data_IF_717901785808
#
_entry.id   IF_717901785808
#
_cell.length_a   1.000
_cell.length_b   1.000
_cell.length_c   1.000
_cell.angle_alpha   90.00
_cell.angle_beta   90.00
_cell.angle_gamma   90.00
#
_symmetry.space_group_name_H-M   'P 1'
#
loop_
_entity.id
_entity.type
_entity.pdbx_description
1 polymer ?
#
# COMPACT_ATOMS: atom_id res chain seq x y z
N UNK A 1 4.46 18.27 8.16
CA UNK A 1 2.94 18.54 7.92
C UNK A 1 2.58 20.01 8.54
N UNK A 2 2.31 20.73 7.67
CA UNK A 2 2.76 22.10 8.34
C UNK A 2 3.23 22.91 7.94
N UNK A 3 4.22 23.12 6.64
CA UNK A 3 4.98 24.28 6.24
C UNK A 3 4.89 24.62 4.91
N UNK A 4 5.53 25.09 4.54
CA UNK A 4 4.69 26.11 2.87
C UNK A 4 4.81 25.30 2.01
N UNK A 5 4.71 24.32 1.95
CA UNK A 5 4.44 23.35 0.96
C UNK A 5 3.22 22.78 0.11
N UNK A 6 2.83 21.56 -0.75
CA UNK A 6 1.91 21.90 -1.21
C UNK A 6 0.64 21.13 -0.43
N UNK A 7 -0.39 21.70 -0.68
CA UNK A 7 -1.50 21.12 0.23
C UNK A 7 -1.47 19.61 0.31
N UNK A 8 -1.40 18.70 1.71
CA UNK A 8 -0.98 17.32 2.00
C UNK A 8 -1.99 16.88 2.52
N UNK A 9 -2.82 15.88 2.48
CA UNK A 9 -3.55 15.12 2.70
C UNK A 9 -2.80 13.70 3.58
N UNK A 10 -3.53 13.11 4.48
CA UNK A 10 -3.34 12.20 5.45
C UNK A 10 -4.20 11.08 5.30
N UNK A 11 -3.92 9.64 4.34
CA UNK A 11 -5.07 8.95 4.42
C UNK A 11 -4.44 7.48 5.48
N UNK A 12 -5.43 7.06 6.26
CA UNK A 12 -5.63 5.90 7.33
C UNK A 12 -5.74 4.63 6.64
N UNK A 13 -5.26 3.81 5.88
CA UNK A 13 -6.00 2.92 4.79
C UNK A 13 -6.64 1.97 6.11
N UNK A 14 -6.41 1.68 7.19
CA UNK A 14 -6.86 0.91 8.66
C UNK A 14 -8.07 1.55 8.52
N UNK A 15 -8.28 2.92 8.29
CA UNK A 15 -9.51 3.46 8.82
C UNK A 15 -10.98 3.06 8.01
N UNK A 16 -10.82 2.42 6.56
CA UNK A 16 -11.67 1.97 5.86
C UNK A 16 -11.56 0.11 5.16
N UNK A 17 -10.22 0.23 5.23
CA UNK A 17 -9.99 -1.33 5.03
C UNK A 17 -9.31 -2.24 6.12
N UNK A 18 -9.31 -1.74 7.46
CA UNK A 18 -8.62 -2.59 8.67
C UNK A 18 -8.97 -3.87 8.60
N UNK A 19 -8.39 -4.35 9.85
CA UNK A 19 -8.24 -5.78 10.08
C UNK A 19 -9.62 -5.62 11.10
N UNK A 20 -9.12 -4.42 12.30
CA UNK A 20 -10.05 -4.08 13.17
C UNK A 20 -11.46 -3.89 12.81
N UNK A 21 -11.93 -3.59 11.71
CA UNK A 21 -12.59 -3.38 10.63
C UNK A 21 -13.95 -4.52 10.66
N UNK A 22 -13.42 -5.47 10.55
CA UNK A 22 -13.78 -6.52 10.16
C UNK A 22 -14.43 -7.98 11.14
N UNK A 23 -15.18 -8.04 12.16
CA UNK A 23 -14.98 -8.88 13.57
C UNK A 23 -14.49 -10.68 13.37
N UNK A 24 -13.91 -11.21 14.18
CA UNK A 24 -13.26 -12.34 13.75
C UNK A 24 -13.83 -13.38 12.69
N UNK A 25 -15.32 -14.15 12.85
CA UNK A 25 -16.12 -14.89 12.02
C UNK A 25 -16.51 -14.20 10.83
N UNK A 26 -15.92 -13.21 10.55
CA UNK A 26 -16.67 -12.23 9.29
C UNK A 26 -15.27 -11.99 8.13
N UNK A 27 -13.85 -12.74 8.65
CA UNK A 27 -13.00 -12.50 8.11
C UNK A 27 -12.39 -13.41 7.05
N UNK A 28 -12.40 -12.61 5.80
CA UNK A 28 -12.69 -13.10 4.67
C UNK A 28 -11.22 -12.67 3.44
N UNK A 29 -10.77 -12.51 3.44
CA UNK A 29 -9.78 -11.58 2.93
C UNK A 29 -9.86 -11.72 1.03
N UNK A 30 -10.52 -12.42 0.45
CA UNK A 30 -10.97 -13.02 -0.68
C UNK A 30 -12.12 -11.89 -1.09
N UNK A 31 -12.91 -11.72 0.17
CA UNK A 31 -14.28 -10.62 -0.14
C UNK A 31 -14.14 -9.21 0.05
N UNK A 32 -12.77 -8.98 1.23
CA UNK A 32 -12.47 -7.49 1.88
C UNK A 32 -11.80 -6.81 0.80
N UNK A 33 -12.09 -5.48 0.39
CA UNK A 33 -11.69 -4.64 -0.37
C UNK A 33 -11.12 -3.27 0.13
N UNK A 34 -10.47 -2.86 -0.34
CA UNK A 34 -9.39 -1.32 -0.59
C UNK A 34 -10.48 -0.36 -0.96
N UNK A 35 -11.14 -0.53 -1.53
CA UNK A 35 -11.85 0.51 -2.24
C UNK A 35 -12.29 1.74 -1.49
N UNK A 36 -12.97 1.60 -0.29
CA UNK A 36 -13.05 2.66 0.40
C UNK A 36 -11.51 3.62 0.51
N UNK A 37 -10.47 3.33 0.72
CA UNK A 37 -9.31 3.78 0.43
C UNK A 37 -9.29 4.15 -0.98
N UNK A 38 -9.36 3.94 -2.09
CA UNK A 38 -9.67 5.23 -3.05
C UNK A 38 -10.57 6.16 -2.98
N UNK A 39 -11.55 5.80 -2.48
CA UNK A 39 -12.57 7.25 -2.10
C UNK A 39 -12.10 8.01 -1.22
N UNK A 40 -11.46 7.63 -0.19
CA UNK A 40 -10.61 8.37 0.75
C UNK A 40 -9.58 9.44 -0.15
N UNK A 41 -8.98 8.56 -1.01
CA UNK A 41 -8.13 9.38 -1.93
C UNK A 41 -8.69 10.11 -2.94
N UNK A 42 -9.85 9.64 -3.38
CA UNK A 42 -10.56 10.75 -4.04
C UNK A 42 -11.15 11.88 -3.43
N UNK A 43 -11.58 11.71 -2.11
CA UNK A 43 -11.63 12.93 -1.64
C UNK A 43 -10.88 14.16 -1.33
N UNK A 44 -9.42 13.47 -0.78
CA UNK A 44 -8.45 14.34 -0.80
C UNK A 44 -8.07 15.15 -2.19
N UNK A 45 -7.98 14.39 -3.25
CA UNK A 45 -8.18 15.07 -4.59
C UNK A 45 -9.17 16.14 -4.65
N UNK A 46 -10.71 15.86 -4.25
CA UNK A 46 -11.33 16.84 -4.24
C UNK A 46 -11.48 18.20 -3.30
N UNK A 47 -10.95 17.96 -2.29
CA UNK A 47 -9.82 18.85 -0.95
C UNK A 47 -8.63 19.47 -1.91
N UNK A 48 -8.78 19.10 -3.50
CA UNK A 48 -7.41 20.24 -3.94
C UNK A 48 -6.41 19.84 -3.68
N UNK A 49 -5.76 18.19 -2.95
CA UNK A 49 -4.54 18.29 -2.49
C UNK A 49 -3.51 17.99 -3.62
N UNK A 50 -2.09 17.92 -3.36
CA UNK A 50 -1.39 17.76 -4.22
C UNK A 50 -0.28 17.06 -3.98
N UNK A 51 -0.53 16.72 -3.03
CA UNK A 51 0.64 15.50 -1.71
C UNK A 51 -0.40 14.54 -1.08
N UNK A 52 -0.77 13.55 -1.05
CA UNK A 52 -1.25 12.46 -0.37
C UNK A 52 0.03 10.98 0.34
N UNK A 53 -0.35 11.75 1.55
CA UNK A 53 0.35 10.67 1.89
C UNK A 53 -0.68 9.63 2.58
N UNK A 54 -0.19 8.06 2.07
CA UNK A 54 -0.85 6.79 2.70
C UNK A 54 -0.80 6.22 3.73
N UNK A 55 -1.28 6.05 4.88
CA UNK A 55 -0.29 5.39 5.87
C UNK A 55 -0.84 3.84 5.59
N UNK A 56 0.17 2.99 5.40
CA UNK A 56 -0.26 1.70 5.04
C UNK A 56 -0.07 0.59 6.33
N UNK A 57 -0.86 -0.17 6.79
CA UNK A 57 -0.41 -1.34 8.11
C UNK A 57 -1.92 -1.49 8.77
N UNK A 58 -2.20 -2.96 9.19
CA UNK A 58 -3.20 -3.60 10.05
C UNK A 58 -4.26 -3.46 8.90
N UNK A 59 -3.90 -3.83 7.68
CA UNK A 59 -4.97 -4.40 6.93
C UNK A 59 -5.75 -5.48 7.04
N UNK A 60 -7.12 -5.88 6.80
CA UNK A 60 -7.82 -6.60 6.95
C UNK A 60 -8.32 -7.45 5.13
N UNK A 61 -7.49 -7.06 4.06
CA UNK A 61 -7.93 -6.76 2.48
C UNK A 61 -6.81 -7.66 2.13
N UNK A 62 -6.74 -8.42 1.05
CA UNK A 62 -5.67 -9.03 -0.11
C UNK A 62 -6.05 -8.84 -1.24
N UNK A 63 -6.76 -7.71 -1.62
CA UNK A 63 -7.36 -7.59 -2.99
C UNK A 63 -6.14 -6.55 -4.17
N UNK A 64 -4.75 -6.85 -3.52
CA UNK A 64 -3.72 -5.70 -4.39
C UNK A 64 -3.97 -4.71 -4.46
N UNK A 65 -4.95 -3.46 -4.09
CA UNK A 65 -5.38 -2.57 -4.53
C UNK A 65 -6.10 -2.64 -5.43
N UNK A 66 -6.63 -3.45 -5.62
CA UNK A 66 -7.65 -3.50 -7.23
C UNK A 66 -8.95 -2.63 -6.86
N UNK A 67 -9.44 -2.87 -5.71
CA UNK A 67 -10.57 -2.38 -4.94
C UNK A 67 -10.64 -0.57 -5.25
N UNK A 68 -8.84 -0.03 -4.27
CA UNK A 68 -8.76 1.44 -4.39
C UNK A 68 -8.86 2.15 -6.49
N UNK A 69 -8.36 1.30 -7.05
CA UNK A 69 -7.94 1.17 -8.10
C UNK A 69 -9.59 1.46 -9.07
N UNK A 70 -10.05 0.81 -8.92
CA UNK A 70 -11.92 0.67 -9.11
C UNK A 70 -12.34 2.10 -8.69
N UNK A 71 -12.46 2.18 -7.30
CA UNK A 71 -12.57 3.56 -6.77
C UNK A 71 -12.14 4.86 -7.34
N UNK A 72 -10.80 4.65 -8.04
CA UNK A 72 -10.20 5.97 -8.70
C UNK A 72 -10.57 6.00 -9.97
N UNK A 73 -11.22 4.88 -10.50
CA UNK A 73 -11.41 5.04 -12.19
C UNK A 73 -10.97 3.58 -12.93
N UNK A 74 -9.94 3.27 -12.22
CA UNK A 74 -10.03 2.17 -13.42
C UNK A 74 -11.13 0.86 -13.63
N UNK A 75 -11.28 0.39 -14.80
CA UNK A 75 -11.86 -0.74 -15.21
C UNK A 75 -11.16 -1.74 -15.11
N UNK A 76 -11.92 -3.12 -14.13
CA UNK A 76 -10.58 -4.22 -13.94
C UNK A 76 -11.76 -5.13 -14.51
N UNK A 77 -11.65 -6.13 -15.78
CA UNK A 77 -12.31 -7.23 -16.31
C UNK A 77 -12.03 -8.44 -16.57
N UNK A 78 -12.75 -9.28 -16.39
CA UNK A 78 -12.33 -10.88 -17.04
C UNK A 78 -12.33 -10.76 -18.26
N UNK A 79 -11.73 -12.23 -19.00
CA UNK A 79 -11.75 -12.45 -20.48
C UNK A 79 -12.90 -12.16 -21.01
N UNK A 80 -14.24 -12.14 -20.56
CA UNK A 80 -15.51 -11.82 -21.23
C UNK A 80 -15.75 -10.47 -21.00
N UNK A 81 -14.92 -9.46 -20.76
CA UNK A 81 -15.01 -8.06 -20.74
C UNK A 81 -15.82 -7.45 -19.03
N UNK A 82 -16.38 -8.88 -18.89
CA UNK A 82 -17.62 -7.93 -17.69
C UNK A 82 -16.70 -7.54 -16.32
N UNK A 83 -16.91 -6.71 -15.91
CA UNK A 83 -16.58 -6.13 -14.93
C UNK A 83 -16.24 -6.57 -13.52
N UNK A 84 -14.91 -6.69 -13.05
CA UNK A 84 -14.79 -7.68 -11.44
C UNK A 84 -15.41 -7.36 -10.86
N UNK A 85 -15.74 -8.27 -9.87
CA UNK A 85 -16.29 -7.71 -8.26
C UNK A 85 -15.28 -7.21 -7.09
N UNK A 86 -15.49 -6.56 -6.38
CA UNK A 86 -14.40 -5.96 -5.47
C UNK A 86 -14.04 -7.38 -4.43
N UNK A 87 -12.91 -7.35 -3.90
CA UNK A 87 -11.52 -8.30 -2.91
C UNK A 87 -10.76 -9.45 -3.78
N UNK A 88 -9.85 -9.54 -3.19
CA UNK A 88 -9.13 -10.43 -3.59
C UNK A 88 -9.23 -12.35 -4.28
N UNK A 89 -10.29 -12.79 -3.96
CA UNK A 89 -10.44 -14.13 -4.59
C UNK A 89 -11.20 -14.24 -6.08
N UNK A 90 -11.21 -13.20 -6.37
CA UNK A 90 -11.88 -12.84 -7.70
C UNK A 90 -10.47 -12.26 -8.80
N UNK A 91 -9.49 -11.98 -8.24
CA UNK A 91 -8.24 -11.57 -8.80
C UNK A 91 -7.32 -12.83 -10.46
N UNK A 92 -7.80 -13.96 -9.59
CA UNK A 92 -6.99 -14.88 -10.73
C UNK A 92 -8.36 -14.69 -12.06
N UNK A 93 -9.08 -14.23 -12.27
CA UNK A 93 -10.18 -14.38 -12.90
C UNK A 93 -9.72 -12.73 -14.10
N UNK A 94 -8.97 -11.66 -13.40
CA UNK A 94 -8.36 -10.32 -14.20
C UNK A 94 -7.75 -10.89 -15.35
N UNK A 95 -8.39 -10.08 -16.37
CA UNK A 95 -7.93 -10.31 -17.84
C UNK A 95 -7.40 -8.93 -18.31
N UNK A 96 -7.85 -7.70 -17.90
CA UNK A 96 -7.53 -6.49 -18.61
C UNK A 96 -7.91 -5.27 -17.45
N UNK A 97 -6.69 -4.13 -17.15
CA UNK A 97 -7.00 -3.56 -16.49
C UNK A 97 -7.70 -2.52 -17.68
N UNK A 98 -8.76 -1.28 -17.77
CA UNK A 98 -8.60 -0.25 -18.54
C UNK A 98 -8.68 0.98 -17.58
N UNK A 99 -7.41 1.94 -17.55
CA UNK A 99 -7.22 3.34 -17.46
C UNK A 99 -8.09 4.77 -17.51
N UNK A 100 -8.84 4.22 -18.79
CA UNK A 100 -9.36 5.53 -19.47
C UNK A 100 -10.40 6.26 -18.36
N UNK A 101 -10.96 6.11 -17.29
CA UNK A 101 -11.53 6.10 -16.52
C UNK A 101 -10.98 6.87 -14.93
N UNK A 102 -9.59 6.78 -15.12
CA UNK A 102 -8.79 7.06 -14.05
C UNK A 102 -8.91 8.84 -13.84
N UNK A 103 -8.66 8.75 -12.28
CA UNK A 103 -8.94 10.41 -11.98
C UNK A 103 -7.76 10.89 -12.41
N UNK A 104 -7.63 11.68 -13.40
CA UNK A 104 -6.84 12.40 -14.07
C UNK A 104 -6.33 13.27 -13.26
N UNK A 105 -6.30 14.11 -11.97
CA UNK A 105 -5.87 14.50 -10.86
C UNK A 105 -4.43 13.69 -10.52
N UNK A 106 -4.32 12.26 -10.34
CA UNK A 106 -3.08 11.46 -10.12
C UNK A 106 -2.07 11.67 -10.67
N UNK A 107 -1.97 11.81 -12.11
CA UNK A 107 -0.86 12.20 -12.78
C UNK A 107 0.02 13.70 -12.23
N UNK A 108 -0.69 14.49 -11.43
CA UNK A 108 -0.16 15.44 -10.63
C UNK A 108 -0.16 15.51 -9.11
N UNK A 109 -0.48 14.62 -8.82
CA UNK A 109 -0.19 14.49 -7.22
C UNK A 109 0.36 13.73 -6.42
N UNK A 110 1.43 14.27 -6.03
CA UNK A 110 2.16 13.13 -5.34
C UNK A 110 1.52 11.99 -4.10
N UNK A 111 1.49 11.14 -5.06
CA UNK A 111 1.21 9.68 -3.81
C UNK A 111 2.71 8.93 -3.01
N UNK A 112 2.46 9.33 -1.42
CA UNK A 112 3.55 8.56 -0.80
C UNK A 112 2.88 7.39 -0.13
N UNK A 113 3.45 7.04 -0.07
CA UNK A 113 2.95 5.53 1.09
C UNK A 113 3.65 5.08 1.68
N UNK A 114 3.35 5.33 3.11
CA UNK A 114 4.19 4.99 4.11
C UNK A 114 3.77 3.32 4.69
N UNK A 115 5.13 2.17 4.28
CA UNK A 115 5.00 1.09 3.91
C UNK A 115 6.04 0.24 5.04
N UNK A 116 5.79 -0.89 5.20
CA UNK A 116 6.76 -1.72 5.58
C UNK A 116 7.36 -2.44 4.17
N UNK A 117 8.82 -1.81 4.22
CA UNK A 117 9.57 -2.31 3.05
C UNK A 117 9.89 -3.64 2.71
N UNK A 118 9.72 -4.78 3.63
CA UNK A 118 10.12 -6.38 4.11
C UNK A 118 8.71 -6.76 3.09
N UNK A 119 7.83 -5.83 2.76
CA UNK A 119 6.79 -6.74 2.43
C UNK A 119 6.34 -6.70 1.12
N UNK A 120 6.36 -7.85 0.43
CA UNK A 120 6.81 -7.50 -1.17
C UNK A 120 4.97 -8.38 -1.33
N UNK A 121 4.97 -8.15 -2.82
CA UNK A 121 3.17 -8.63 -3.65
C UNK A 121 3.44 -10.42 -3.81
N UNK A 122 4.22 -10.49 -4.25
CA UNK A 122 4.39 -12.00 -4.99
C UNK A 122 5.61 -13.20 -4.66
N UNK A 123 5.84 -14.28 -4.75
CA UNK A 123 6.53 -15.32 -4.46
C UNK A 123 6.13 -15.75 -2.89
N UNK A 124 7.38 -16.75 -2.56
CA UNK A 124 7.13 -17.68 -1.61
C UNK A 124 7.59 -16.40 -0.73
N UNK A 125 7.58 -15.16 -0.21
CA UNK A 125 6.90 -14.65 0.66
C UNK A 125 5.96 -13.37 0.41
N UNK A 126 4.98 -13.99 -0.44
CA UNK A 126 4.62 -12.87 -1.26
C UNK A 126 3.60 -12.57 0.34
N UNK A 127 2.84 -11.24 0.04
CA UNK A 127 1.61 -10.97 1.02
C UNK A 127 0.92 -11.85 1.33
N UNK A 128 0.59 -12.44 0.25
CA UNK A 128 -0.46 -13.67 0.65
C UNK A 128 -0.45 -14.91 1.26
N UNK A 129 0.77 -15.15 1.37
CA UNK A 129 1.16 -16.19 2.16
C UNK A 129 1.64 -15.91 3.77
N UNK A 130 2.41 -14.34 3.74
CA UNK A 130 2.43 -14.69 5.14
C UNK A 130 1.80 -13.76 5.92
N UNK A 131 0.22 -12.85 4.82
CA UNK A 131 -0.66 -12.61 6.46
C UNK A 131 -2.10 -12.79 5.91
N UNK A 132 -2.28 -13.82 4.83
CA UNK A 132 -3.51 -14.27 4.84
C UNK A 132 -4.26 -14.82 6.02
N UNK A 133 -3.11 -15.64 6.62
CA UNK A 133 -3.62 -16.59 7.45
C UNK A 133 -4.53 -15.86 8.54
N UNK A 134 -3.74 -14.61 9.17
CA UNK A 134 -4.22 -13.62 10.06
C UNK A 134 -5.68 -13.19 9.68
N UNK A 135 -6.02 -12.91 8.76
CA UNK A 135 -7.05 -11.85 8.11
C UNK A 135 -8.48 -13.49 7.55
N UNK A 136 -7.88 -14.31 7.92
CA UNK A 136 -8.89 -15.91 8.15
C UNK A 136 -8.68 -16.52 6.61
N UNK A 137 -7.77 -16.62 5.75
CA UNK A 137 -7.20 -16.91 4.78
C UNK A 137 -6.68 -18.64 5.24
N UNK A 138 -7.67 -19.65 4.63
CA UNK A 138 -7.36 -20.93 4.97
C UNK A 138 -6.15 -21.51 4.04
N UNK A 139 -5.67 -22.26 3.98
CA UNK A 139 -4.51 -22.43 3.14
C UNK A 139 -4.67 -22.81 1.81
N UNK A 140 -6.09 -23.38 0.97
CA UNK A 140 -5.98 -23.05 -0.37
C UNK A 140 -6.49 -21.81 -0.64
N UNK A 141 -6.95 -21.29 0.52
CA UNK A 141 -7.39 -20.19 -0.11
C UNK A 141 -5.96 -18.77 -0.45
N UNK A 142 -4.93 -18.84 0.66
CA UNK A 142 -3.92 -18.42 0.49
C UNK A 142 -3.39 -18.43 -0.70
N UNK A 143 -3.11 -19.81 -1.43
CA UNK A 143 -3.08 -20.14 -2.80
C UNK A 143 -3.92 -19.53 -3.78
N UNK A 144 -4.61 -19.56 -3.75
CA UNK A 144 -5.98 -18.79 -4.99
C UNK A 144 -5.45 -17.50 -4.69
N UNK A 145 -5.50 -16.78 -3.44
CA UNK A 145 -4.99 -15.16 -3.34
C UNK A 145 -3.66 -15.01 -3.88
N UNK A 146 -2.90 -16.09 -3.63
CA UNK A 146 -1.29 -15.57 -4.58
C UNK A 146 -1.06 -15.79 -5.60
N UNK A 147 -2.03 -16.51 -6.27
CA UNK A 147 -2.14 -16.63 -7.40
C UNK A 147 -2.65 -15.69 -8.63
N UNK A 148 -3.78 -14.82 -7.90
CA UNK A 148 -4.59 -13.68 -8.04
C UNK A 148 -3.91 -12.58 -7.86
N UNK A 149 -2.59 -12.70 -6.83
CA UNK A 149 -1.38 -11.74 -6.85
C UNK A 149 -0.05 -11.53 -8.27
N UNK A 150 0.31 -12.66 -8.47
CA UNK A 150 0.74 -12.67 -9.89
C UNK A 150 0.09 -12.58 -10.97
N UNK A 151 -1.44 -12.36 -10.95
CA UNK A 151 -1.56 -12.17 -12.24
C UNK A 151 -2.23 -11.03 -12.15
N UNK A 152 -2.27 -10.07 -11.45
CA UNK A 152 -2.44 -8.67 -11.16
C UNK A 152 -1.15 -7.72 -11.17
N UNK A 153 0.12 -8.63 -11.02
CA UNK A 153 1.04 -7.92 -11.31
C UNK A 153 1.41 -7.93 -12.51
N UNK A 154 0.92 -8.74 -13.25
CA UNK A 154 1.32 -9.17 -14.46
C UNK A 154 0.29 -7.66 -15.34
N UNK A 155 -0.78 -7.79 -14.89
CA UNK A 155 -1.91 -6.94 -15.75
C UNK A 155 -1.41 -5.61 -15.31
N UNK A 156 -1.09 -5.25 -14.13
CA UNK A 156 -0.92 -3.95 -13.92
C UNK A 156 0.17 -3.42 -14.29
N UNK A 157 1.20 -3.99 -14.89
CA UNK A 157 2.41 -3.72 -15.51
C UNK A 157 2.10 -3.61 -16.51
N UNK A 158 1.15 -4.25 -17.41
CA UNK A 158 1.12 -4.33 -19.14
C UNK A 158 0.20 -3.03 -19.29
N UNK A 159 -0.94 -2.99 -18.68
CA UNK A 159 -2.19 -2.42 -19.01
C UNK A 159 -1.84 -1.16 -18.19
N UNK A 160 -1.36 -0.96 -16.71
CA UNK A 160 -1.98 0.34 -16.45
C UNK A 160 -0.55 1.40 -16.08
N UNK A 161 1.11 0.51 -15.86
CA UNK A 161 2.03 1.26 -14.99
C UNK A 161 2.68 2.25 -16.10
N UNK A 162 2.52 1.50 -17.59
CA UNK A 162 3.01 2.47 -18.51
C UNK A 162 2.49 3.86 -18.58
N UNK A 163 1.84 4.29 -18.71
CA UNK A 163 0.71 5.64 -18.11
C UNK A 163 1.25 6.26 -17.25
N UNK A 164 2.06 5.76 -16.26
CA UNK A 164 2.57 6.50 -15.09
C UNK A 164 4.20 6.10 -14.92
N UNK A 165 4.88 5.95 -15.88
CA UNK A 165 6.13 5.80 -15.72
C UNK A 165 6.96 7.06 -15.76
N UNK A 166 7.99 6.95 -14.70
CA UNK A 166 8.98 7.92 -14.63
C UNK A 166 9.26 8.72 -15.92
N UNK A 167 9.13 10.15 -16.08
CA UNK A 167 9.85 11.11 -17.16
C UNK A 167 11.26 11.08 -17.37
N UNK A 168 12.03 10.52 -16.43
CA UNK A 168 13.41 10.33 -15.91
C UNK A 168 14.21 9.40 -16.61
N UNK A 169 13.66 8.37 -16.80
CA UNK A 169 14.10 7.74 -17.21
C UNK A 169 15.02 6.60 -16.38
N UNK A 170 14.35 6.59 -15.27
CA UNK A 170 14.41 5.56 -13.98
C UNK A 170 13.71 4.35 -14.41
N UNK A 171 14.63 3.40 -13.88
CA UNK A 171 13.57 2.01 -14.02
C UNK A 171 12.10 1.89 -13.45
N UNK A 172 11.06 1.34 -14.37
CA UNK A 172 10.06 1.53 -14.20
C UNK A 172 10.38 0.26 -12.42
N UNK A 173 9.17 0.66 -11.07
CA UNK A 173 9.35 -0.59 -10.29
C UNK A 173 8.69 -1.80 -10.44
N UNK A 174 9.69 -2.57 -10.08
CA UNK A 174 8.66 -4.43 -10.26
C UNK A 174 8.35 -4.32 -9.45
N UNK A 175 6.69 -4.51 -9.67
CA UNK A 175 5.63 -4.43 -9.22
C UNK A 175 5.20 -5.76 -8.29
N UNK A 176 6.14 -6.67 -8.40
CA UNK A 176 6.05 -8.23 -7.64
C UNK A 176 6.73 -8.41 -6.69
N UNK A 177 8.01 -7.56 -6.58
CA UNK A 177 8.91 -7.62 -5.81
C UNK A 177 9.92 -6.70 -5.00
N UNK A 178 9.20 -5.62 -5.81
CA UNK A 178 10.28 -4.67 -4.98
C UNK A 178 10.09 -4.07 -3.64
N UNK A 179 10.51 -3.76 -2.73
CA UNK A 179 9.93 -3.20 -1.53
C UNK A 179 8.71 -2.59 -1.29
N UNK A 180 7.91 -2.93 -0.23
CA UNK A 180 6.41 -2.51 0.18
C UNK A 180 5.57 -2.79 -1.02
N UNK A 181 6.06 -3.11 -2.36
CA UNK A 181 4.82 -3.53 -3.21
C UNK A 181 3.74 -4.88 -2.15
N UNK A 182 4.25 -5.32 -1.42
CA UNK A 182 3.29 -6.36 -0.14
C UNK A 182 2.39 -5.48 0.35
N UNK A 183 2.32 -4.26 0.41
CA UNK A 183 2.05 -3.22 1.94
C UNK A 183 0.30 -3.10 1.50
N UNK A 184 -0.15 -3.62 3.12
CA UNK A 184 -1.75 -3.72 3.38
C UNK A 184 -2.23 -4.90 2.19
N UNK A 185 -1.86 -5.76 1.84
CA UNK A 185 -2.65 -6.71 1.23
C UNK A 185 -2.21 -6.73 -0.09
N UNK A 186 -1.08 -5.79 -0.50
CA UNK A 186 -0.71 -5.27 -2.12
C UNK A 186 -1.06 -4.29 -2.55
N UNK A 187 -2.10 -3.68 -1.62
CA UNK A 187 -2.25 -2.26 -2.04
C UNK A 187 -1.05 -0.99 -2.22
N UNK A 188 0.03 -1.63 -1.87
CA UNK A 188 1.27 -0.73 -2.02
C UNK A 188 1.76 -1.05 -3.87
N UNK A 189 1.67 -2.50 -3.97
CA UNK A 189 1.70 -2.89 -5.78
C UNK A 189 0.69 -1.79 -6.52
N UNK A 190 -0.59 -1.81 -6.07
CA UNK A 190 -1.81 -1.43 -6.94
C UNK A 190 -1.21 0.54 -6.86
N UNK A 191 -0.98 1.17 -5.83
CA UNK A 191 -0.98 2.65 -5.60
C UNK A 191 0.33 2.68 -6.27
N UNK A 192 1.54 1.97 -6.52
CA UNK A 192 2.53 2.29 -7.18
C UNK A 192 2.51 1.98 -8.88
N UNK A 193 1.29 1.56 -9.19
CA UNK A 193 1.19 1.05 -11.00
C UNK A 193 0.57 2.65 -11.03
N UNK A 194 0.17 3.21 -10.06
CA UNK A 194 -0.28 4.84 -10.82
C UNK A 194 0.56 5.84 -10.17
N UNK A 195 1.93 5.50 -9.76
CA UNK A 195 3.29 6.57 -9.46
C UNK A 195 3.22 6.85 -8.30
N UNK A 196 2.58 5.65 -7.47
CA UNK A 196 2.87 6.13 -6.19
C UNK A 196 4.26 5.47 -5.71
N UNK A 197 5.06 6.29 -4.63
CA UNK A 197 6.26 6.29 -4.20
C UNK A 197 6.01 5.29 -2.95
N UNK A 198 6.90 4.07 -2.99
CA UNK A 198 6.46 3.40 -1.52
C UNK A 198 7.47 3.17 -0.82
N UNK A 199 7.52 4.33 0.21
CA UNK A 199 8.41 4.39 1.75
C UNK A 199 8.79 3.99 2.70
N UNK A 200 9.27 3.30 3.42
CA UNK A 200 9.65 3.42 4.52
C UNK A 200 8.79 4.27 5.42
N UNK A 201 7.70 3.67 6.30
CA UNK A 201 7.09 4.08 6.93
C UNK A 201 8.48 5.49 8.04
N UNK A 202 9.39 5.23 8.60
CA UNK A 202 10.02 6.14 9.27
C UNK A 202 11.01 7.74 8.34
N UNK A 203 10.93 7.43 7.26
CA UNK A 203 11.60 8.67 6.00
C UNK A 203 10.41 9.45 5.61
N UNK A 204 9.33 8.96 6.14
CA UNK A 204 8.13 9.37 6.01
C UNK A 204 7.51 10.53 7.16
N UNK A 205 7.74 9.42 8.84
CA UNK A 205 7.76 10.26 9.72
C UNK A 205 8.86 11.50 10.12
N UNK A 206 9.68 11.64 10.01
CA UNK A 206 11.07 12.48 9.46
C UNK A 206 11.04 13.32 8.82
N UNK A 207 10.50 13.39 7.74
CA UNK A 207 9.75 14.29 6.92
C UNK A 207 9.22 15.21 7.52
N UNK A 208 9.71 16.01 8.33
CA UNK A 208 9.63 17.45 8.56
C UNK A 208 9.83 17.72 10.07
N UNK A 209 10.36 16.66 10.78
CA UNK A 209 11.07 16.74 12.11
C UNK A 209 12.40 15.97 11.85
N UNK A 210 13.17 17.06 12.25
CA UNK A 210 14.67 17.02 12.22
C UNK A 210 15.34 16.33 13.38
N UNK A 211 14.97 14.84 13.39
CA UNK A 211 14.76 13.77 14.61
C UNK A 211 16.45 13.97 14.90
N UNK A 212 17.16 13.36 13.73
CA UNK A 212 18.59 13.69 13.49
C UNK A 212 19.56 14.61 14.28
N UNK A 213 19.10 15.91 14.36
CA UNK A 213 20.01 16.94 14.59
C UNK A 213 19.28 17.27 16.07
N UNK A 214 18.03 16.75 16.37
CA UNK A 214 17.79 16.48 17.91
C UNK A 214 18.54 15.29 18.82
N UNK A 215 18.39 14.34 17.81
CA UNK A 215 19.39 13.31 18.54
C UNK A 215 20.54 13.14 18.33
N UNK A 216 21.61 13.73 17.62
CA UNK A 216 22.44 14.03 17.61
C UNK A 216 23.17 15.35 19.05
N UNK A 217 22.14 15.59 19.78
CA UNK A 217 22.51 17.06 20.71
C UNK A 217 21.94 16.64 22.23
N UNK A 218 21.13 14.73 22.33
CA UNK A 218 19.95 14.65 22.95
C UNK A 218 21.95 13.53 23.93
N UNK A 219 21.84 14.02 25.03
CA UNK A 219 22.50 12.99 25.95
C UNK A 219 22.02 11.52 26.53
N UNK A 220 20.39 11.43 26.19
CA UNK A 220 19.84 10.36 26.40
C UNK A 220 18.41 9.74 25.55
N UNK A 221 18.30 8.93 25.14
CA UNK A 221 17.35 9.05 24.35
C UNK A 221 16.31 7.79 24.55
N UNK A 222 15.14 8.45 24.83
CA UNK A 222 13.89 6.93 24.98
C UNK A 222 13.13 6.87 24.10
N UNK A 223 12.67 5.46 23.42
CA UNK A 223 11.48 5.64 22.68
C UNK A 223 10.68 4.57 23.48
N UNK A 224 9.21 4.13 22.80
CA UNK A 224 8.81 2.90 22.88
C UNK A 224 7.58 2.67 22.08
N UNK A 225 7.05 1.98 21.82
CA UNK A 225 5.95 1.07 20.96
C UNK A 225 4.93 -0.04 22.26
N UNK A 226 3.98 0.31 21.64
CA UNK A 226 2.79 -0.06 22.69
C UNK A 226 2.74 -1.65 22.92
N UNK A 227 3.34 -2.18 22.09
CA UNK A 227 4.07 -3.64 22.50
C UNK A 227 5.15 -4.04 21.64
N UNK A 228 6.24 -4.53 22.39
CA UNK A 228 7.60 -5.39 21.50
C UNK A 228 7.49 -6.42 21.13
N UNK A 229 7.47 -6.83 20.02
CA UNK A 229 7.40 -7.84 19.31
C UNK A 229 8.23 -8.14 18.30
N UNK A 230 8.50 -9.64 17.56
CA UNK A 230 9.49 -10.17 16.92
C UNK A 230 9.58 -8.96 15.24
N UNK A 231 8.46 -8.32 15.02
CA UNK A 231 8.59 -7.10 13.98
C UNK A 231 9.27 -6.17 14.18
N UNK A 232 9.21 -5.91 15.20
CA UNK A 232 9.93 -4.42 16.02
C UNK A 232 11.43 -3.86 15.55
N UNK A 233 12.52 -5.12 15.55
CA UNK A 233 13.00 -5.32 14.82
C UNK A 233 13.51 -5.19 13.19
N UNK A 234 12.09 -5.22 12.96
CA UNK A 234 12.46 -5.18 11.17
C UNK A 234 11.40 -3.57 10.70
N UNK A 235 11.82 -2.91 11.45
CA UNK A 235 11.56 -1.41 11.35
C UNK A 235 10.48 -0.75 11.97
N UNK A 236 10.10 -1.32 13.22
CA UNK A 236 9.25 -0.24 14.26
C UNK A 236 9.80 0.75 14.71
N UNK A 237 8.92 1.71 14.96
CA UNK A 237 9.34 3.09 15.36
C UNK A 237 11.01 3.09 16.97
N UNK A 238 10.75 1.90 17.80
CA UNK A 238 11.86 1.88 18.92
C UNK A 238 13.34 1.00 18.01
N UNK A 239 12.55 0.44 16.92
CA UNK A 239 14.37 0.07 16.40
C UNK A 239 15.21 1.24 15.33
N UNK A 240 14.06 1.71 14.97
CA UNK A 240 14.98 2.54 14.36
C UNK A 240 15.76 3.84 14.67
N UNK A 241 14.84 4.53 16.08
CA UNK A 241 15.18 5.72 16.72
C UNK A 241 16.31 5.28 17.54
N UNK A 242 16.67 3.79 17.89
CA UNK A 242 17.61 3.23 18.52
C UNK A 242 18.71 2.74 17.68
N UNK A 243 19.01 2.95 15.81
CA UNK A 243 19.82 2.87 15.19
C UNK A 243 20.32 3.82 14.78
N UNK A 244 19.21 4.83 14.57
CA UNK A 244 19.83 6.76 14.55
C UNK A 244 20.32 7.33 15.67
N UNK A 245 20.28 7.03 16.88
CA UNK A 245 20.48 7.38 18.11
C UNK A 245 22.07 7.11 18.41
N UNK A 246 22.26 5.55 17.82
CA UNK A 246 23.47 5.03 17.96
C UNK A 246 24.56 5.35 16.77
N UNK A 247 23.68 6.06 15.60
CA UNK A 247 24.88 6.39 14.49
C UNK A 247 25.18 7.98 14.46
N UNK A 248 24.47 8.79 15.20
CA UNK A 248 24.76 10.27 15.86
C UNK A 248 25.73 10.33 16.90
#
# INVERSE_FOLDING_TARGET
LGGPGPLTAVVEMAAVAGLALVPPGLRHPGATTTYGVGELIRAALDAGARRILIGCGDSGTSDGGAGALQALGARLTDRHGRELRRGGGVLHELERIDPSGLDPRLARTELLVACNPYNVLCGKRGVARVFGPQKGATPAEVELLSAGLERLADVLTRDLAPAFAPTSGAPAIDLRTAPGTGASGGLGAGLAAVGARLLPRYDVLLDGLDLDARLARADFVITAEGALDHQTVRGKIPAEVARRAHAS
#
